data_IF_665542344675
#
_entry.id   IF_665542344675
#
_cell.length_a   1.000
_cell.length_b   1.000
_cell.length_c   1.000
_cell.angle_alpha   90.00
_cell.angle_beta   90.00
_cell.angle_gamma   90.00
#
_symmetry.space_group_name_H-M   'P 1'
#
loop_
_entity.id
_entity.type
_entity.pdbx_description
1 polymer ?
#
# COMPACT_ATOMS: atom_id res chain seq x y z
N UNK A 1 6.95 7.49 -17.34
CA UNK A 1 7.51 7.02 -16.42
C UNK A 1 6.71 5.85 -16.14
N UNK A 2 6.73 5.14 -15.97
CA UNK A 2 6.28 3.55 -14.64
C UNK A 2 6.31 3.82 -13.77
N UNK A 3 5.23 3.41 -12.63
CA UNK A 3 5.31 3.88 -11.10
C UNK A 3 6.41 2.09 -10.73
N UNK A 4 7.14 2.46 -9.50
CA UNK A 4 7.65 1.72 -9.45
C UNK A 4 7.05 1.26 -7.75
N UNK A 5 6.99 0.05 -7.54
CA UNK A 5 6.49 -0.87 -5.96
C UNK A 5 6.71 0.65 -5.00
N UNK A 6 8.26 1.05 -4.87
CA UNK A 6 8.07 1.45 -3.45
C UNK A 6 7.83 2.78 -3.81
N UNK A 7 7.35 3.70 -4.99
CA UNK A 7 6.67 5.02 -5.07
C UNK A 7 5.23 4.37 -4.82
N UNK A 8 4.49 3.22 -5.08
CA UNK A 8 3.23 3.34 -5.08
C UNK A 8 3.28 2.76 -3.22
N UNK A 9 4.20 2.00 -2.55
CA UNK A 9 3.87 2.09 -1.37
C UNK A 9 4.33 3.19 -0.67
N UNK A 10 4.92 4.34 -1.00
CA UNK A 10 5.13 5.78 -0.97
C UNK A 10 3.61 6.35 -0.51
N UNK A 11 2.79 6.31 -1.69
CA UNK A 11 1.34 6.30 -1.87
C UNK A 11 0.80 5.97 -1.27
N UNK A 12 0.81 4.62 -0.67
CA UNK A 12 -0.34 3.99 0.06
C UNK A 12 -0.07 4.66 1.52
N UNK A 13 1.00 5.03 1.88
CA UNK A 13 1.29 5.78 3.40
C UNK A 13 0.67 6.98 3.53
N UNK A 14 -0.30 7.33 2.52
CA UNK A 14 -1.10 8.74 2.36
C UNK A 14 -2.76 8.47 2.66
N UNK A 15 -2.89 6.97 2.94
CA UNK A 15 -4.39 6.37 3.06
C UNK A 15 -3.99 6.28 4.57
N UNK A 16 -5.16 7.05 4.91
CA UNK A 16 -5.12 6.72 6.45
C UNK A 16 -6.61 5.30 6.75
N UNK A 17 -6.20 4.55 8.28
CA UNK A 17 -7.18 4.03 7.98
C UNK A 17 -8.78 4.14 8.83
N UNK A 18 -9.82 4.23 8.45
CA UNK A 18 -10.90 4.94 9.10
C UNK A 18 -11.64 4.84 11.02
N UNK A 19 -10.68 3.26 11.14
CA UNK A 19 -11.15 3.48 12.70
C UNK A 19 -10.29 3.16 13.55
N UNK A 20 -8.69 3.21 12.86
CA UNK A 20 -7.60 3.85 13.72
C UNK A 20 -6.74 5.03 13.74
N UNK A 21 -7.05 5.75 12.04
CA UNK A 21 -6.56 7.07 12.05
C UNK A 21 -5.11 7.04 12.17
N UNK A 22 -4.28 5.88 11.57
CA UNK A 22 -3.07 6.05 11.28
C UNK A 22 -2.54 5.66 9.89
N UNK A 23 -1.91 5.80 9.15
CA UNK A 23 -1.32 5.08 7.92
C UNK A 23 -1.64 4.21 7.46
N UNK A 24 -1.94 3.59 6.62
CA UNK A 24 -2.37 1.48 6.08
C UNK A 24 -0.67 1.53 6.50
N UNK A 25 -0.14 1.30 5.94
CA UNK A 25 1.90 1.31 5.84
C UNK A 25 2.36 1.03 6.74
N UNK A 26 2.32 2.39 7.68
CA UNK A 26 2.79 2.57 9.41
C UNK A 26 2.35 1.26 9.96
N UNK A 27 1.00 1.32 10.01
CA UNK A 27 0.53 -0.01 10.80
C UNK A 27 0.61 -1.17 10.24
N UNK A 28 1.08 -1.40 9.50
CA UNK A 28 1.50 -2.80 8.82
C UNK A 28 0.55 -3.36 7.99
N UNK A 29 -0.33 -3.05 7.56
CA UNK A 29 -1.50 -3.82 6.81
C UNK A 29 -1.30 -3.82 5.56
N UNK A 30 0.05 -3.43 4.83
CA UNK A 30 0.19 -3.87 3.44
C UNK A 30 1.68 -4.87 3.57
N UNK A 31 1.38 -5.95 3.21
CA UNK A 31 2.12 -7.18 3.73
C UNK A 31 3.11 -7.43 2.03
N UNK A 32 2.34 -7.11 1.14
CA UNK A 32 3.31 -6.87 -0.47
C UNK A 32 2.40 -6.03 -1.10
N UNK A 33 3.52 -5.80 -2.15
CA UNK A 33 3.07 -4.49 -3.35
C UNK A 33 3.67 -5.30 -4.62
N UNK A 34 3.12 -5.77 -5.52
CA UNK A 34 3.93 -5.90 -6.70
C UNK A 34 2.95 -5.20 -7.85
N UNK A 35 3.76 -4.90 -9.43
CA UNK A 35 3.16 -4.28 -10.60
C UNK A 35 3.47 -5.29 -11.56
N UNK A 36 2.69 -5.68 -12.58
CA UNK A 36 2.95 -6.78 -13.29
C UNK A 36 1.98 -5.99 -14.45
N UNK A 37 2.52 -5.50 -16.00
CA UNK A 37 1.45 -5.39 -17.06
C UNK A 37 0.82 -3.78 -16.50
N UNK A 38 1.14 -3.00 -16.30
CA UNK A 38 0.65 -1.95 -15.80
C UNK A 38 -0.11 -2.34 -14.96
N UNK A 39 -0.78 -3.34 -14.12
CA UNK A 39 -1.68 -3.51 -12.50
C UNK A 39 -0.54 -3.88 -11.63
N UNK A 40 -1.37 -2.77 -10.87
CA UNK A 40 -1.02 -3.06 -9.28
C UNK A 40 -1.72 -3.65 -8.36
N UNK A 41 -0.72 -5.20 -7.88
CA UNK A 41 -1.74 -5.75 -7.44
C UNK A 41 -0.96 -5.64 -5.14
N UNK A 42 -1.79 -5.22 -4.20
CA UNK A 42 -1.87 -4.92 -3.49
C UNK A 42 -2.48 -6.11 -2.55
N UNK A 43 -1.75 -6.44 -1.65
CA UNK A 43 -1.88 -7.33 -0.58
C UNK A 43 -2.11 -6.70 1.16
N UNK A 44 -3.07 -7.53 1.47
CA UNK A 44 -3.36 -6.24 3.09
C UNK A 44 -4.02 -7.61 3.74
N UNK A 45 -2.99 -7.31 4.88
CA UNK A 45 -3.29 -8.09 6.09
C UNK A 45 -4.62 -7.84 7.00
N UNK A 46 -5.64 -8.31 7.22
CA UNK A 46 -6.48 -7.25 8.41
C UNK A 46 -6.36 -8.62 9.79
N UNK A 47 -6.16 -8.25 10.63
CA UNK A 47 -6.38 -8.55 12.15
C UNK A 47 -7.70 -9.39 12.38
#
# INVERSE_FOLDING_TARGET
MTLTEAELTDRLAAVEDPENGDDIVSMGLVDDVAISDGTAEVSLAFN
#
